data_IF_647154742014
#
_entry.id   IF_647154742014
#
_cell.length_a   1.000
_cell.length_b   1.000
_cell.length_c   1.000
_cell.angle_alpha   90.00
_cell.angle_beta   90.00
_cell.angle_gamma   90.00
#
_symmetry.space_group_name_H-M   'P 1'
#
loop_
_entity.id
_entity.type
_entity.pdbx_description
1 polymer ?
#
# COMPACT_ATOMS: atom_id res chain seq x y z
N UNK A 1 -1.12 12.95 3.99
CA UNK A 1 -0.77 11.66 4.41
C UNK A 1 0.89 11.89 5.39
N UNK A 2 0.28 11.46 6.54
CA UNK A 2 1.55 11.05 7.40
C UNK A 2 2.49 9.79 7.13
N UNK A 3 3.50 9.98 7.01
CA UNK A 3 4.05 8.81 7.16
C UNK A 3 5.14 8.65 8.14
N UNK A 4 5.07 7.08 8.64
CA UNK A 4 5.64 7.06 9.94
C UNK A 4 6.75 5.95 9.43
N UNK A 5 7.68 6.28 10.64
CA UNK A 5 9.33 5.51 10.26
C UNK A 5 8.70 3.58 11.11
N UNK A 6 9.87 3.00 10.25
CA UNK A 6 9.18 1.59 10.71
C UNK A 6 9.56 0.81 11.38
N UNK A 7 8.84 0.34 12.05
CA UNK A 7 9.10 -0.82 13.61
C UNK A 7 10.12 -1.57 13.39
N UNK A 8 11.52 -1.78 14.25
CA UNK A 8 12.56 -2.90 14.39
C UNK A 8 11.68 -4.25 14.06
N UNK A 9 10.29 -4.55 13.92
CA UNK A 9 9.71 -6.20 14.07
C UNK A 9 8.93 -6.20 12.29
N UNK A 10 9.09 -5.51 11.75
CA UNK A 10 8.56 -4.91 10.32
C UNK A 10 8.54 -6.03 9.63
N UNK A 11 9.37 -6.84 8.95
CA UNK A 11 9.19 -7.87 8.26
C UNK A 11 8.77 -9.26 8.51
N UNK A 12 8.09 -9.43 9.62
CA UNK A 12 7.89 -10.63 10.47
C UNK A 12 6.06 -11.15 10.23
N UNK A 13 5.01 -10.68 9.69
CA UNK A 13 3.65 -10.75 9.69
C UNK A 13 3.02 -11.41 8.18
N UNK A 14 3.23 -12.52 7.69
CA UNK A 14 2.34 -13.23 6.45
C UNK A 14 2.43 -14.58 7.18
N UNK A 15 1.19 -14.97 7.96
CA UNK A 15 0.71 -16.12 7.94
C UNK A 15 -0.60 -16.38 7.26
N UNK A 16 -0.45 -17.13 5.72
CA UNK A 16 -2.07 -17.57 5.10
C UNK A 16 -2.23 -18.95 6.01
N UNK A 17 -3.13 -19.31 6.62
CA UNK A 17 -3.62 -20.36 6.61
C UNK A 17 -5.15 -20.59 6.71
N UNK A 18 -5.96 -20.73 6.45
CA UNK A 18 -7.34 -20.70 6.47
C UNK A 18 -8.76 -21.15 5.15
N UNK A 19 -7.85 -22.00 4.31
CA UNK A 19 -8.58 -22.69 3.23
C UNK A 19 -9.29 -23.99 3.61
N UNK A 20 -8.59 -24.91 4.58
CA UNK A 20 -9.04 -26.23 5.00
C UNK A 20 -10.36 -26.64 5.58
N UNK A 21 -10.72 -26.02 5.55
CA UNK A 21 -12.70 -26.61 6.28
C UNK A 21 -13.37 -26.48 5.17
N UNK A 22 -13.54 -26.25 3.99
CA UNK A 22 -14.70 -26.22 2.67
C UNK A 22 -14.45 -26.45 2.39
N UNK A 23 -14.28 -27.87 1.52
CA UNK A 23 -13.81 -28.45 0.27
C UNK A 23 -14.88 -28.26 -1.03
N UNK A 24 -16.14 -27.83 -0.60
CA UNK A 24 -16.88 -28.08 -1.23
C UNK A 24 -17.56 -26.48 -1.86
N UNK A 25 -17.32 -25.23 -1.34
CA UNK A 25 -16.97 -23.83 -1.56
C UNK A 25 -15.55 -23.71 -2.77
N UNK A 26 -16.84 -23.31 -3.71
CA UNK A 26 -16.00 -22.95 -5.05
C UNK A 26 -15.83 -21.20 -4.89
N UNK A 27 -14.54 -20.78 -4.52
CA UNK A 27 -14.50 -19.45 -4.78
C UNK A 27 -13.91 -19.19 -5.75
N UNK A 28 -14.10 -17.59 -6.79
CA UNK A 28 -13.80 -17.41 -7.22
C UNK A 28 -13.16 -16.03 -6.91
N UNK A 29 -11.95 -15.93 -7.28
CA UNK A 29 -10.98 -14.57 -7.40
C UNK A 29 -10.90 -13.75 -8.22
N UNK A 30 -11.16 -12.27 -8.45
CA UNK A 30 -10.80 -11.41 -9.01
C UNK A 30 -10.07 -10.54 -8.71
N UNK A 31 -8.73 -9.99 -8.84
CA UNK A 31 -8.53 -8.52 -8.93
C UNK A 31 -8.69 -7.17 -10.07
N UNK A 32 -9.26 -6.59 -9.12
CA UNK A 32 -9.99 -5.24 -9.93
C UNK A 32 -9.83 -3.82 -9.16
N UNK A 33 -10.01 -2.73 -9.37
CA UNK A 33 -9.80 -2.03 -8.81
C UNK A 33 -10.59 -1.08 -7.91
N UNK A 34 -10.09 -0.45 -6.74
CA UNK A 34 -11.37 -0.93 -5.24
C UNK A 34 -12.71 0.12 -6.13
N UNK A 35 -12.62 0.94 -6.66
CA UNK A 35 -14.21 1.40 -7.24
C UNK A 35 -14.72 0.57 -7.50
N UNK A 36 -14.40 -0.29 -9.18
CA UNK A 36 -15.22 -1.86 -9.46
C UNK A 36 -15.60 -2.54 -8.72
N UNK A 37 -14.51 -2.76 -7.89
CA UNK A 37 -15.40 -3.53 -6.39
C UNK A 37 -16.38 -3.20 -6.20
N UNK A 38 -16.22 -1.78 -5.41
CA UNK A 38 -17.81 -1.46 -4.64
C UNK A 38 -18.94 -1.44 -5.71
N UNK A 39 -18.43 -1.23 -7.43
CA UNK A 39 -19.49 -1.13 -7.89
C UNK A 39 -20.35 -2.60 -8.53
N UNK A 40 -19.35 -3.68 -8.32
CA UNK A 40 -19.67 -5.08 -8.41
C UNK A 40 -20.52 -5.74 -7.50
N UNK A 41 -20.15 -5.41 -6.67
CA UNK A 41 -20.61 -5.69 -4.90
C UNK A 41 -22.83 -4.71 -5.19
N UNK A 42 -22.40 -3.57 -5.36
CA UNK A 42 -23.35 -2.66 -5.26
C UNK A 42 -24.73 -2.98 -6.34
N UNK A 43 -24.24 -4.14 -7.63
CA UNK A 43 -24.37 -4.76 -8.63
C UNK A 43 -25.38 -5.67 -8.07
N UNK A 44 -24.55 -6.12 -7.18
CA UNK A 44 -25.24 -7.91 -7.27
C UNK A 44 -24.18 -9.03 -7.90
N UNK A 45 -23.07 -8.61 -8.67
CA UNK A 45 -22.46 -9.33 -9.40
C UNK A 45 -21.48 -9.79 -8.37
N UNK A 46 -20.81 -9.41 -7.31
CA UNK A 46 -19.73 -9.71 -6.61
C UNK A 46 -20.48 -9.87 -5.08
N UNK A 47 -20.13 -10.88 -4.04
CA UNK A 47 -20.41 -10.77 -2.74
C UNK A 47 -20.08 -9.79 -1.81
N UNK A 48 -18.34 -9.96 -1.92
CA UNK A 48 -18.14 -9.77 -0.82
C UNK A 48 -16.44 -9.16 -1.94
N UNK A 49 -15.36 -8.33 -1.16
CA UNK A 49 -14.42 -7.73 -1.93
C UNK A 49 -13.45 -6.65 -0.56
N UNK A 50 -11.91 -6.71 -1.52
CA UNK A 50 -11.35 -5.78 -0.20
C UNK A 50 -10.66 -4.55 -1.27
N UNK A 51 -11.07 -3.51 -0.44
CA UNK A 51 -10.73 -1.86 -1.15
C UNK A 51 -10.06 -1.37 0.20
N UNK A 52 -9.59 -0.52 -0.99
CA UNK A 52 -8.79 0.84 0.53
C UNK A 52 -9.89 1.57 0.90
N UNK A 53 -9.94 2.55 1.67
CA UNK A 53 -10.24 3.11 2.40
C UNK A 53 -10.67 5.18 1.86
N UNK A 54 -9.72 4.53 0.63
CA UNK A 54 -9.76 5.82 -0.13
C UNK A 54 -11.35 6.19 -1.04
N UNK A 55 -11.98 4.70 -0.89
CA UNK A 55 -13.17 4.50 -2.03
C UNK A 55 -14.35 4.72 -1.54
N UNK A 56 -15.38 5.58 -1.79
CA UNK A 56 -16.32 6.18 -1.21
C UNK A 56 -17.47 5.05 -1.26
N UNK A 57 -17.72 3.89 -0.59
CA UNK A 57 -18.80 2.90 -0.41
C UNK A 57 -20.08 3.23 0.25
N UNK A 58 -20.85 4.23 -0.27
CA UNK A 58 -21.93 4.68 0.78
C UNK A 58 -23.07 3.42 0.80
N UNK A 59 -24.08 2.46 -0.14
CA UNK A 59 -24.38 1.74 -0.08
C UNK A 59 -23.80 0.68 0.74
N UNK A 60 -22.61 0.40 1.14
CA UNK A 60 -22.03 -1.33 1.64
C UNK A 60 -21.48 -0.81 3.17
N UNK A 61 -21.65 -2.07 3.54
CA UNK A 61 -21.12 -2.14 4.99
C UNK A 61 -19.86 -2.65 4.78
N UNK A 62 -18.08 -1.78 5.51
CA UNK A 62 -16.97 -1.86 5.66
C UNK A 62 -16.54 -2.25 6.77
N UNK A 63 -15.92 -3.54 6.91
CA UNK A 63 -15.47 -3.87 8.21
C UNK A 63 -13.79 -3.93 7.56
N UNK A 64 -13.14 -3.27 8.73
CA UNK A 64 -11.41 -3.05 8.54
C UNK A 64 -11.10 -4.39 8.84
N UNK A 65 -10.37 -4.82 8.22
CA UNK A 65 -9.24 -6.21 8.00
C UNK A 65 -8.28 -6.34 8.36
N UNK A 66 -7.10 -5.02 7.95
CA UNK A 66 -6.09 -5.16 7.93
C UNK A 66 -5.57 -3.12 7.72
N UNK A 67 -4.75 -2.90 8.74
CA UNK A 67 -3.93 -1.47 8.12
C UNK A 67 -3.24 -1.80 6.94
N UNK A 68 -3.18 -0.95 5.93
CA UNK A 68 -1.92 -0.89 4.65
C UNK A 68 -0.85 0.27 5.40
N UNK A 69 -0.15 -0.10 5.71
CA UNK A 69 0.87 1.04 6.39
C UNK A 69 2.32 1.84 5.37
N UNK A 70 1.87 2.51 5.02
CA UNK A 70 2.88 2.58 4.02
C UNK A 70 4.35 3.68 5.28
N UNK A 71 5.76 3.33 5.00
CA UNK A 71 6.56 3.58 5.95
C UNK A 71 7.08 3.97 5.07
N UNK A 72 8.20 5.21 5.27
CA UNK A 72 9.76 5.68 4.57
C UNK A 72 10.77 4.71 5.15
N UNK A 73 11.32 4.15 4.30
CA UNK A 73 12.92 3.83 4.93
C UNK A 73 13.73 4.93 4.21
N UNK A 74 14.82 5.10 5.13
CA UNK A 74 16.10 5.79 4.91
C UNK A 74 17.49 4.88 5.35
N UNK A 75 18.52 5.40 5.14
CA UNK A 75 19.98 4.74 5.26
C UNK A 75 20.08 5.15 6.68
N UNK A 76 20.69 4.72 7.95
CA UNK A 76 20.59 5.31 9.68
C UNK A 76 21.17 6.68 9.57
N UNK A 77 22.12 7.13 9.01
CA UNK A 77 22.57 8.42 8.63
C UNK A 77 21.75 9.33 8.04
N UNK A 78 20.60 9.00 7.42
CA UNK A 78 20.02 9.95 6.24
C UNK A 78 19.68 11.09 7.85
N UNK A 79 19.26 12.63 7.60
CA UNK A 79 18.69 13.26 7.96
C UNK A 79 17.87 13.34 8.78
N UNK A 80 16.61 12.59 8.05
CA UNK A 80 15.44 12.25 8.08
C UNK A 80 15.54 10.84 9.23
N UNK A 81 16.23 10.34 9.78
CA UNK A 81 16.37 9.41 10.47
C UNK A 81 15.66 9.83 11.97
N UNK A 82 15.80 11.02 12.27
CA UNK A 82 15.75 11.18 13.77
C UNK A 82 14.78 11.95 13.97
N UNK A 83 13.88 11.96 12.43
CA UNK A 83 12.56 12.97 12.11
C UNK A 83 11.47 12.47 12.84
N UNK A 84 10.89 13.43 13.92
CA UNK A 84 9.57 12.64 14.52
C UNK A 84 8.16 12.96 13.82
N UNK A 85 6.96 12.43 13.12
CA UNK A 85 6.19 12.66 12.52
C UNK A 85 6.72 13.28 11.05
N UNK A 86 6.83 12.74 9.71
CA UNK A 86 6.92 12.88 8.54
C UNK A 86 5.77 13.12 7.84
N UNK A 87 6.12 14.46 7.17
CA UNK A 87 4.68 14.07 5.77
C UNK A 87 5.43 14.17 4.24
N UNK A 88 4.46 13.57 3.50
CA UNK A 88 5.53 13.30 2.54
C UNK A 88 5.48 14.71 1.98
N UNK A 89 5.35 15.70 2.16
CA UNK A 89 5.66 16.96 1.64
C UNK A 89 7.21 17.50 2.16
N UNK A 90 7.37 16.93 3.47
CA UNK A 90 8.84 16.73 3.97
C UNK A 90 9.98 16.49 3.24
N UNK A 91 9.74 14.92 2.68
CA UNK A 91 10.39 14.01 2.01
C UNK A 91 9.90 14.38 0.21
N UNK A 92 8.82 14.63 -0.08
CA UNK A 92 8.53 14.99 -1.79
C UNK A 92 9.62 15.64 -2.71
N UNK A 93 11.06 16.13 -1.97
CA UNK A 93 11.87 16.57 -2.74
C UNK A 93 13.01 15.78 -2.71
N UNK A 94 12.91 14.68 -1.73
CA UNK A 94 14.44 13.98 -1.47
C UNK A 94 14.52 13.04 -3.00
N UNK A 95 15.98 12.29 -3.21
CA UNK A 95 15.62 11.20 -4.25
C UNK A 95 15.23 9.83 -4.03
N UNK A 96 13.90 9.40 -4.27
CA UNK A 96 12.94 8.13 -3.93
C UNK A 96 13.71 6.95 -5.05
N UNK A 97 13.60 5.91 -4.37
CA UNK A 97 13.47 4.65 -5.31
C UNK A 97 12.05 4.65 -5.63
N UNK A 98 11.71 4.44 -6.63
CA UNK A 98 10.03 4.16 -7.95
C UNK A 98 10.09 2.49 -7.86
N UNK A 99 8.63 2.41 -7.92
CA UNK A 99 7.99 1.30 -8.69
C UNK A 99 7.89 1.19 -9.83
N UNK A 100 7.94 0.72 -11.15
CA UNK A 100 7.61 0.86 -12.43
C UNK A 100 6.36 0.73 -11.87
N UNK A 101 6.15 1.76 -13.27
CA UNK A 101 4.51 2.52 -13.21
C UNK A 101 3.52 1.19 -13.63
N UNK A 102 2.09 0.88 -13.02
CA UNK A 102 0.90 0.36 -12.81
C UNK A 102 1.31 -0.30 -12.01
N UNK A 103 2.20 -0.28 -11.02
CA UNK A 103 1.98 -0.67 -9.70
C UNK A 103 0.97 0.65 -8.80
N UNK A 104 -0.04 -0.10 -8.39
CA UNK A 104 -0.77 0.61 -7.65
C UNK A 104 -0.29 1.81 -6.66
N UNK A 105 0.73 1.55 -5.89
CA UNK A 105 1.13 2.00 -4.53
C UNK A 105 1.99 3.10 -5.19
N UNK A 106 3.13 3.04 -6.49
CA UNK A 106 3.40 3.98 -6.90
C UNK A 106 2.77 4.60 -7.42
N UNK A 107 1.72 4.64 -8.38
CA UNK A 107 0.70 5.71 -8.75
C UNK A 107 -0.11 6.30 -7.63
N UNK A 108 -0.87 5.59 -6.57
CA UNK A 108 -1.09 6.34 -5.11
C UNK A 108 -0.26 7.61 -4.56
N UNK A 109 1.29 7.11 -4.38
CA UNK A 109 2.11 7.82 -4.51
C UNK A 109 2.29 9.02 -4.89
N UNK A 110 2.67 8.64 -5.81
CA UNK A 110 2.58 9.72 -7.14
C UNK A 110 1.55 10.93 -7.10
N UNK A 111 0.36 10.22 -7.13
CA UNK A 111 -0.55 11.29 -7.33
C UNK A 111 -0.58 12.01 -5.74
N UNK A 112 -0.51 11.40 -4.40
CA UNK A 112 -0.30 12.35 -3.66
C UNK A 112 0.66 13.41 -3.19
N UNK A 113 2.00 13.43 -4.33
CA UNK A 113 2.65 14.22 -4.57
C UNK A 113 2.64 15.27 -5.28
N UNK A 114 1.56 15.04 -6.53
CA UNK A 114 0.79 15.75 -7.56
C UNK A 114 -0.57 16.61 -6.85
N UNK A 115 -0.97 16.04 -5.94
CA UNK A 115 -2.25 17.06 -5.12
C UNK A 115 -0.90 18.16 -4.61
N UNK A 116 0.11 17.83 -3.85
CA UNK A 116 0.74 18.76 -3.12
C UNK A 116 1.53 19.58 -4.02
N UNK A 117 1.47 19.80 -5.58
CA UNK A 117 2.02 20.57 -6.31
C UNK A 117 3.21 20.07 -6.92
N UNK A 118 4.12 18.62 -6.47
CA UNK A 118 4.99 18.39 -6.58
C UNK A 118 5.32 16.70 -7.57
N UNK A 119 6.41 16.94 -8.24
CA UNK A 119 6.68 15.64 -9.23
C UNK A 119 8.06 14.48 -8.57
N UNK A 120 7.60 13.64 -7.84
CA UNK A 120 8.63 12.75 -7.20
C UNK A 120 10.36 12.70 -7.75
N UNK A 121 10.91 13.13 -7.24
CA UNK A 121 12.14 12.67 -8.07
C UNK A 121 12.56 11.11 -7.93
N UNK A 122 13.03 10.27 -9.22
CA UNK A 122 13.34 9.34 -8.78
C UNK A 122 14.87 8.88 -9.87
N UNK A 123 15.48 8.04 -8.95
CA UNK A 123 16.87 7.86 -9.06
C UNK A 123 17.13 6.28 -9.38
N UNK A 124 16.24 5.61 -8.81
CA UNK A 124 16.05 3.49 -9.54
C UNK A 124 14.98 3.55 -9.60
N UNK A 125 14.49 2.79 -10.43
CA UNK A 125 13.16 2.12 -10.60
C UNK A 125 13.34 0.54 -10.06
N UNK A 126 12.45 0.22 -9.79
CA UNK A 126 12.46 -1.51 -9.86
C UNK A 126 10.84 -2.13 -9.88
N UNK A 127 10.72 -3.19 -9.74
CA UNK A 127 9.18 -4.20 -10.12
C UNK A 127 8.77 -4.99 -8.77
N UNK A 128 9.78 -4.95 -7.68
CA UNK A 128 9.29 -5.61 -6.67
C UNK A 128 10.08 -4.91 -5.33
N UNK A 129 9.83 -4.81 -4.10
CA UNK A 129 10.39 -4.97 -2.75
C UNK A 129 11.09 -5.94 -2.25
N UNK A 130 11.14 -7.29 -2.59
CA UNK A 130 11.44 -8.31 -2.30
C UNK A 130 13.12 -8.35 -1.62
N UNK A 131 13.46 -7.77 -2.25
CA UNK A 131 15.48 -7.61 -1.80
C UNK A 131 15.76 -6.72 -0.53
N UNK A 132 14.55 -5.67 0.14
CA UNK A 132 14.86 -4.69 0.70
C UNK A 132 15.22 -5.45 2.77
N UNK A 133 14.74 -6.30 2.75
CA UNK A 133 14.54 -6.89 4.04
C UNK A 133 15.89 -8.49 3.80
N UNK A 134 16.60 -8.81 2.97
CA UNK A 134 17.56 -9.96 2.94
C UNK A 134 19.04 -9.66 3.49
N UNK A 135 19.27 -8.06 4.00
CA UNK A 135 20.36 -8.15 3.92
C UNK A 135 20.81 -6.85 4.78
N UNK A 136 20.43 -7.50 6.61
CA UNK A 136 20.89 -6.57 7.43
C UNK A 136 21.71 -7.74 8.31
N UNK A 137 23.01 -7.17 7.75
CA UNK A 137 24.63 -7.68 7.91
C UNK A 137 25.55 -6.62 8.35
#
# INVERSE_FOLDING_TARGET
MPIRQPSPNFCRQGSANGFSEHPSLAIELEERTSVDIVHLIASGIAEAGLVSDAVNAQDLTLTPIADDRLVLIVPPHHPLSHADGLSLSDVVTEPFIALYPGNALQENISQHAAELGHHLNYRIRMSSFDGFCENGQ
#
